data_IF_969134360805
#
_entry.id   IF_969134360805
#
_cell.length_a   1.000
_cell.length_b   1.000
_cell.length_c   1.000
_cell.angle_alpha   90.00
_cell.angle_beta   90.00
_cell.angle_gamma   90.00
#
_symmetry.space_group_name_H-M   'P 1'
#
loop_
_entity.id
_entity.type
_entity.pdbx_description
1 polymer ?
#
# COMPACT_ATOMS: atom_id res chain seq x y z
N UNK A 1 21.39 6.00 -6.24
CA UNK A 1 20.77 5.22 -5.96
C UNK A 1 20.90 3.80 -5.02
N UNK A 2 22.11 2.82 -5.98
CA UNK A 2 22.70 2.16 -5.16
C UNK A 2 23.42 2.29 -3.71
N UNK A 3 24.10 3.15 -3.58
CA UNK A 3 25.05 3.43 -2.33
C UNK A 3 23.93 4.36 -1.81
N UNK A 4 22.77 4.99 -1.83
CA UNK A 4 21.50 5.64 -0.72
C UNK A 4 21.07 4.59 -0.21
N UNK A 5 20.59 3.34 -1.08
CA UNK A 5 19.95 2.20 -0.56
C UNK A 5 20.40 1.29 0.28
N UNK A 6 21.92 1.40 -0.08
CA UNK A 6 22.68 -0.02 0.62
C UNK A 6 22.80 0.96 2.43
N UNK A 7 23.07 2.86 2.12
CA UNK A 7 22.95 3.44 3.08
C UNK A 7 22.16 3.11 4.17
N UNK A 8 20.96 3.16 3.25
CA UNK A 8 19.65 3.41 3.90
C UNK A 8 19.20 2.15 4.94
N UNK A 9 19.54 0.66 3.84
CA UNK A 9 19.36 -0.41 4.76
C UNK A 9 20.39 -1.07 5.92
N UNK A 10 21.62 -0.41 5.93
CA UNK A 10 22.58 -0.30 6.91
C UNK A 10 22.43 0.32 7.87
N UNK A 11 21.69 1.32 7.98
CA UNK A 11 20.99 1.80 9.21
C UNK A 11 20.41 0.62 10.16
N UNK A 12 21.15 0.73 11.68
CA UNK A 12 20.96 0.01 12.87
C UNK A 12 20.59 1.07 13.62
N UNK A 13 19.27 1.67 13.36
CA UNK A 13 18.74 2.29 14.47
C UNK A 13 17.03 2.28 14.71
N UNK A 14 17.01 2.42 16.31
CA UNK A 14 15.39 1.77 16.75
C UNK A 14 14.55 3.39 16.14
N UNK A 15 15.14 4.33 15.55
CA UNK A 15 14.36 5.48 15.76
C UNK A 15 13.44 5.35 14.05
N UNK A 16 14.17 4.23 13.51
CA UNK A 16 14.14 4.99 11.65
C UNK A 16 13.35 3.37 11.20
N UNK A 17 12.30 3.26 10.20
CA UNK A 17 12.08 2.04 10.03
C UNK A 17 12.35 2.48 8.15
N UNK A 18 12.52 1.30 7.72
CA UNK A 18 13.11 1.30 6.40
C UNK A 18 12.24 0.37 5.84
N UNK A 19 11.08 0.67 4.95
CA UNK A 19 10.28 -0.38 4.22
C UNK A 19 10.44 -0.24 2.92
N UNK A 20 11.11 -1.39 1.99
CA UNK A 20 10.32 -1.90 0.69
C UNK A 20 9.13 -2.38 0.03
N UNK A 21 8.66 -1.50 -0.84
CA UNK A 21 7.65 -2.09 -0.92
C UNK A 21 6.62 -2.27 -2.66
N UNK A 22 6.33 -3.24 -3.03
CA UNK A 22 5.67 -3.38 -4.28
C UNK A 22 4.67 -4.16 -4.44
N UNK A 23 3.39 -3.97 -5.27
CA UNK A 23 2.51 -4.86 -5.92
C UNK A 23 2.55 -5.81 -6.19
N UNK A 24 1.87 -7.26 -5.63
CA UNK A 24 2.28 -8.37 -6.02
C UNK A 24 1.53 -9.06 -7.19
N UNK A 25 2.23 -9.16 -8.26
CA UNK A 25 0.97 -9.84 -9.38
C UNK A 25 -0.14 -10.23 -9.05
N UNK A 26 -1.34 -10.31 -9.81
CA UNK A 26 -2.85 -10.62 -9.76
C UNK A 26 -3.17 -11.79 -9.30
N UNK A 27 -3.27 -11.97 -7.67
CA UNK A 27 -3.59 -13.54 -7.42
C UNK A 27 -4.91 -13.57 -8.33
N UNK A 28 -5.70 -15.02 -8.48
CA UNK A 28 -6.90 -15.16 -8.47
C UNK A 28 -7.44 -16.40 -7.70
N UNK A 29 -8.48 -16.18 -7.05
CA UNK A 29 -8.83 -17.67 -6.58
C UNK A 29 -10.39 -17.56 -6.84
N UNK A 30 -10.66 -19.12 -7.20
CA UNK A 30 -9.41 -20.37 -6.84
C UNK A 30 -8.99 -20.28 -7.67
N UNK A 31 -7.24 -21.06 -7.27
CA UNK A 31 -6.19 -21.84 -7.79
C UNK A 31 -6.16 -23.34 -7.22
N UNK A 32 -7.00 -24.13 -8.43
CA UNK A 32 -6.91 -25.50 -8.46
C UNK A 32 -6.55 -26.00 -9.85
N UNK A 33 -6.37 -27.11 -9.99
CA UNK A 33 -6.08 -28.04 -10.72
C UNK A 33 -7.34 -28.85 -11.37
N UNK A 34 -8.24 -28.27 -11.69
CA UNK A 34 -9.26 -28.57 -11.64
C UNK A 34 -9.80 -28.19 -13.45
N UNK A 35 -9.84 -28.76 -14.65
CA UNK A 35 -9.77 -28.67 -15.62
C UNK A 35 -11.06 -27.21 -15.84
N UNK A 36 -12.68 -27.38 -15.42
CA UNK A 36 -13.35 -26.86 -15.76
C UNK A 36 -13.37 -25.70 -14.81
N UNK A 37 -12.37 -25.14 -14.45
CA UNK A 37 -11.95 -23.69 -13.48
C UNK A 37 -11.05 -22.98 -14.34
N UNK A 38 -10.50 -23.59 -15.71
CA UNK A 38 -9.67 -22.57 -16.08
C UNK A 38 -10.18 -21.35 -17.25
N UNK A 39 -11.20 -21.56 -17.71
CA UNK A 39 -11.80 -20.49 -18.32
C UNK A 39 -13.27 -19.77 -17.57
N UNK A 40 -13.14 -20.18 -16.12
CA UNK A 40 -14.23 -19.72 -15.60
C UNK A 40 -13.21 -18.34 -14.84
N UNK A 41 -14.48 -17.04 -14.48
CA UNK A 41 -13.70 -15.93 -14.02
C UNK A 41 -13.63 -15.92 -12.50
N UNK A 42 -12.48 -15.77 -12.06
CA UNK A 42 -12.15 -15.90 -11.07
C UNK A 42 -12.24 -14.98 -9.86
N UNK A 43 -12.24 -14.97 -8.60
CA UNK A 43 -11.85 -13.58 -7.66
C UNK A 43 -10.81 -13.22 -7.84
N UNK A 44 -10.91 -11.48 -7.81
CA UNK A 44 -9.09 -11.32 -7.95
C UNK A 44 -8.88 -11.07 -6.54
N UNK A 45 -7.42 -11.44 -6.55
CA UNK A 45 -7.14 -10.95 -4.63
C UNK A 45 -6.02 -10.01 -5.13
N UNK A 46 -5.41 -9.07 -4.40
CA UNK A 46 -4.46 -8.13 -4.78
C UNK A 46 -3.34 -8.62 -2.64
N UNK A 47 -2.41 -8.55 -3.27
CA UNK A 47 -1.19 -8.18 -1.88
C UNK A 47 -0.09 -7.01 -2.44
N UNK A 48 -0.36 -6.22 -1.21
CA UNK A 48 0.88 -5.21 -1.06
C UNK A 48 1.69 -5.84 -0.08
N UNK A 49 2.72 -6.15 -0.81
CA UNK A 49 4.03 -6.23 0.06
C UNK A 49 4.71 -5.48 0.71
N UNK A 50 5.28 -5.78 1.74
CA UNK A 50 6.16 -4.39 2.70
C UNK A 50 7.26 -5.13 3.14
N UNK A 51 8.58 -5.15 2.52
CA UNK A 51 10.10 -5.55 3.54
C UNK A 51 10.04 -4.51 4.47
N UNK A 52 10.02 -5.18 5.58
CA UNK A 52 10.58 -3.46 7.01
C UNK A 52 11.54 -4.08 7.13
N UNK A 53 12.20 -3.07 7.76
CA UNK A 53 13.70 -3.27 8.45
C UNK A 53 13.79 -1.99 10.01
N UNK A 54 13.58 -2.51 10.92
CA UNK A 54 14.01 -1.56 12.15
C UNK A 54 14.89 -2.36 12.94
N UNK A 55 16.38 -1.42 12.95
CA UNK A 55 17.17 -2.03 13.99
C UNK A 55 17.88 -3.52 13.45
N UNK A 56 18.33 -3.48 12.06
CA UNK A 56 18.04 -4.67 11.52
C UNK A 56 17.32 -5.99 11.74
N UNK A 57 16.18 -6.02 12.30
CA UNK A 57 15.41 -6.55 12.21
C UNK A 57 14.45 -6.76 10.91
N UNK A 58 13.92 -7.73 10.84
CA UNK A 58 13.48 -7.92 9.28
C UNK A 58 12.45 -8.47 9.33
N UNK A 59 10.87 -7.61 8.91
CA UNK A 59 9.92 -8.06 8.69
C UNK A 59 9.22 -8.01 7.33
N UNK A 60 8.48 -9.29 7.06
CA UNK A 60 7.64 -9.02 6.14
C UNK A 60 6.32 -8.94 6.42
N UNK A 61 5.31 -8.12 5.13
CA UNK A 61 4.22 -7.96 5.15
C UNK A 61 3.47 -8.26 4.21
N UNK A 62 2.21 -8.53 4.71
CA UNK A 62 1.17 -8.84 3.30
C UNK A 62 0.41 -8.47 3.73
N UNK A 63 -0.51 -7.19 2.67
CA UNK A 63 -1.36 -6.51 2.89
C UNK A 63 -2.28 -7.19 2.00
N UNK A 64 -3.54 -7.82 2.59
CA UNK A 64 -4.37 -8.75 1.55
C UNK A 64 -5.76 -7.81 1.27
N UNK A 65 -6.28 -7.36 0.09
CA UNK A 65 -7.74 -7.09 -0.52
C UNK A 65 -8.30 -7.88 -1.31
N UNK A 66 -9.62 -7.89 -1.97
CA UNK A 66 -9.84 -8.05 -2.74
C UNK A 66 -10.92 -7.50 -4.06
N UNK A 67 -11.11 -7.88 -5.17
CA UNK A 67 -11.61 -6.69 -5.92
C UNK A 67 -12.95 -6.77 -5.33
N UNK A 68 -13.79 -6.86 -4.97
CA UNK A 68 -15.28 -6.94 -3.89
C UNK A 68 -15.18 -5.46 -2.87
N UNK A 69 -13.60 -5.52 -2.09
CA UNK A 69 -13.53 -4.87 -1.57
C UNK A 69 -13.22 -3.26 -1.94
N UNK A 70 -12.18 -2.97 -3.05
CA UNK A 70 -11.18 -2.22 -3.71
C UNK A 70 -10.31 -2.44 -4.88
N UNK A 71 -10.44 -1.27 -5.60
CA UNK A 71 -9.41 -1.51 -6.81
C UNK A 71 -8.18 -1.68 -6.30
N UNK A 72 -7.48 -1.60 -7.72
CA UNK A 72 -5.75 -1.57 -7.33
C UNK A 72 -5.16 -0.02 -7.61
N UNK A 73 -5.72 1.01 -7.60
CA UNK A 73 -5.21 2.36 -7.81
C UNK A 73 -4.17 2.95 -6.74
N UNK A 74 -4.47 4.47 -6.74
CA UNK A 74 -3.22 4.80 -6.07
C UNK A 74 -3.90 5.08 -4.63
N UNK A 75 -5.16 5.15 -4.90
CA UNK A 75 -5.90 5.35 -3.52
C UNK A 75 -5.92 3.70 -2.44
N UNK A 76 -5.94 2.55 -2.77
CA UNK A 76 -5.97 1.65 -2.26
C UNK A 76 -4.47 1.22 -1.72
N UNK A 77 -3.32 1.59 -2.86
CA UNK A 77 -1.74 1.13 -2.52
C UNK A 77 -1.39 2.06 -1.38
N UNK A 78 -1.90 3.34 -1.08
CA UNK A 78 -1.79 4.33 -0.37
C UNK A 78 -2.87 3.95 1.18
N UNK A 79 -3.50 3.62 0.82
CA UNK A 79 -4.56 2.96 2.22
C UNK A 79 -3.72 1.63 2.70
N UNK A 80 -3.28 0.81 2.07
CA UNK A 80 -2.46 -0.58 2.10
C UNK A 80 -0.81 -0.06 3.18
N UNK A 81 -0.46 0.81 2.38
CA UNK A 81 1.01 1.60 2.73
C UNK A 81 0.80 1.70 3.92
N UNK A 82 -0.11 2.65 4.53
CA UNK A 82 -0.58 3.24 5.88
C UNK A 82 -1.05 2.38 6.74
N UNK A 83 -1.52 1.03 6.99
CA UNK A 83 -1.84 0.24 7.67
C UNK A 83 -0.28 -0.54 8.01
N UNK A 84 0.54 -0.54 7.25
CA UNK A 84 2.06 -1.14 7.10
C UNK A 84 2.32 -0.17 8.05
N UNK A 85 2.18 1.33 8.22
CA UNK A 85 3.06 2.22 8.49
C UNK A 85 2.50 1.92 10.42
N UNK A 86 1.07 2.11 9.96
CA UNK A 86 0.43 1.88 11.64
C UNK A 86 1.08 0.70 12.03
N UNK A 87 0.53 -0.63 11.84
CA UNK A 87 1.38 -1.85 12.48
C UNK A 87 2.83 -1.64 12.58
N UNK A 88 3.82 -1.46 11.87
CA UNK A 88 5.13 -0.69 11.97
C UNK A 88 4.92 0.06 13.67
N UNK A 89 4.79 0.97 13.65
CA UNK A 89 4.40 2.00 14.56
C UNK A 89 4.29 1.63 16.07
N UNK A 90 2.82 0.37 15.70
CA UNK A 90 2.17 -0.19 17.14
C UNK A 90 3.30 -1.06 17.52
N UNK A 91 4.52 -1.41 16.93
CA UNK A 91 5.13 -2.75 17.36
C UNK A 91 6.66 -2.38 17.75
N UNK A 92 6.96 -0.63 17.19
CA UNK A 92 8.03 -0.12 16.88
C UNK A 92 7.62 1.09 18.01
N UNK A 93 7.41 1.37 19.19
CA UNK A 93 7.42 2.63 19.55
C UNK A 93 8.25 3.76 19.96
N UNK A 94 9.51 3.03 19.68
CA UNK A 94 10.94 4.25 19.30
C UNK A 94 11.09 4.79 17.86
N UNK A 95 10.35 4.08 16.87
CA UNK A 95 10.60 4.84 15.31
C UNK A 95 10.13 6.18 15.26
N UNK A 96 10.59 6.67 15.22
CA UNK A 96 10.10 8.50 14.60
C UNK A 96 10.91 9.16 13.37
N UNK A 97 11.38 8.21 12.48
CA UNK A 97 10.91 8.12 10.96
C UNK A 97 11.04 6.91 10.01
N UNK A 98 10.45 7.43 8.99
CA UNK A 98 9.91 6.22 8.24
C UNK A 98 10.58 6.31 7.19
N UNK A 99 11.77 5.45 6.31
CA UNK A 99 11.88 5.71 4.88
C UNK A 99 11.81 4.71 4.19
N UNK A 100 10.93 4.95 2.85
CA UNK A 100 10.34 4.22 1.94
C UNK A 100 10.96 4.09 0.71
N UNK A 101 10.86 2.87 0.08
CA UNK A 101 12.18 2.58 -1.51
C UNK A 101 10.62 1.72 -2.26
N UNK A 102 10.20 2.25 -3.33
CA UNK A 102 8.76 1.68 -4.23
C UNK A 102 9.35 1.61 -5.70
N UNK A 103 8.92 1.03 -6.35
CA UNK A 103 8.71 1.64 -8.09
C UNK A 103 8.56 3.14 -8.21
N UNK A 104 8.49 3.25 -9.29
CA UNK A 104 8.54 5.12 -10.02
C UNK A 104 7.13 5.16 -10.80
N UNK A 105 6.06 4.20 -10.75
CA UNK A 105 4.90 4.38 -10.79
C UNK A 105 4.02 5.35 -10.49
N UNK A 106 4.04 6.21 -11.42
CA UNK A 106 3.53 7.80 -10.74
C UNK A 106 1.51 7.95 -10.66
N UNK A 107 1.16 6.58 -10.89
CA UNK A 107 -0.28 5.94 -10.97
C UNK A 107 -0.39 5.38 -9.51
N UNK A 108 0.67 4.90 -8.79
CA UNK A 108 0.25 4.08 -8.00
C UNK A 108 1.65 4.51 -6.62
N UNK A 109 2.65 5.35 -6.62
CA UNK A 109 3.23 5.16 -5.98
C UNK A 109 3.93 7.07 -5.72
N UNK A 110 3.85 7.43 -6.87
CA UNK A 110 4.43 9.20 -7.32
C UNK A 110 3.07 10.01 -7.54
N UNK A 111 2.20 9.97 -6.65
CA UNK A 111 1.44 11.17 -6.93
C UNK A 111 0.73 11.74 -5.47
N UNK A 112 -0.19 12.50 -5.95
CA UNK A 112 -0.60 13.48 -4.49
C UNK A 112 -1.58 12.58 -3.54
N UNK A 113 -2.34 11.36 -4.04
CA UNK A 113 -3.11 10.59 -3.06
C UNK A 113 -2.03 9.89 -2.33
N UNK A 114 -0.93 9.25 -2.66
CA UNK A 114 0.60 8.94 -1.59
C UNK A 114 0.58 10.33 -0.86
N UNK A 115 0.68 11.28 -1.48
CA UNK A 115 1.17 12.37 -0.30
C UNK A 115 0.32 13.10 0.84
N UNK A 116 -0.99 12.75 -0.17
CA UNK A 116 -2.01 13.11 1.52
C UNK A 116 -2.04 12.20 2.28
N UNK A 117 -2.11 10.87 1.61
CA UNK A 117 -2.10 9.66 2.51
C UNK A 117 -1.20 9.54 3.42
N UNK A 118 0.21 10.40 3.62
CA UNK A 118 1.20 10.36 4.04
C UNK A 118 1.30 11.42 5.13
N UNK A 119 0.90 12.78 4.66
CA UNK A 119 0.72 13.44 5.64
C UNK A 119 -1.04 13.66 6.23
N UNK A 120 -1.67 12.67 5.79
CA UNK A 120 -2.64 12.87 7.33
C UNK A 120 -2.03 11.89 8.22
N UNK A 121 -0.92 10.57 7.74
CA UNK A 121 -0.58 9.50 8.67
C UNK A 121 0.21 10.50 10.02
N UNK A 122 0.81 11.31 9.43
CA UNK A 122 2.02 12.02 10.17
C UNK A 122 0.76 13.20 11.06
N UNK A 123 -0.21 13.42 10.63
CA UNK A 123 -1.25 14.04 11.64
C UNK A 123 -1.75 13.51 12.72
N UNK A 124 -1.70 12.09 12.65
CA UNK A 124 -2.43 11.29 13.49
C UNK A 124 -1.63 10.44 14.20
N UNK A 125 -0.41 10.98 14.01
CA UNK A 125 1.02 10.22 14.85
C UNK A 125 2.03 11.16 15.44
N UNK A 126 1.72 11.92 16.30
CA UNK A 126 2.80 13.24 16.14
C UNK A 126 4.32 12.55 16.57
N UNK A 127 4.25 11.27 17.12
CA UNK A 127 5.70 10.92 17.48
C UNK A 127 6.56 10.65 16.16
N UNK A 128 5.97 10.48 15.22
CA UNK A 128 6.41 10.54 13.90
C UNK A 128 7.03 11.84 13.61
N UNK A 129 8.15 11.87 13.03
CA UNK A 129 8.96 13.28 12.72
C UNK A 129 8.98 13.13 11.35
N UNK A 130 9.08 12.25 10.68
CA UNK A 130 9.02 12.93 9.09
C UNK A 130 8.83 11.41 8.29
N UNK A 131 8.61 11.29 7.01
CA UNK A 131 8.66 10.61 6.01
C UNK A 131 9.50 10.85 4.95
N UNK A 132 10.34 10.05 4.41
CA UNK A 132 11.04 9.94 3.28
C UNK A 132 11.08 8.83 2.42
N UNK A 133 10.12 9.09 1.16
CA UNK A 133 9.57 8.51 0.32
C UNK A 133 11.18 8.66 -0.73
N UNK A 134 11.25 7.48 -0.99
CA UNK A 134 12.27 7.23 -2.42
C UNK A 134 12.15 6.22 -3.27
N UNK A 135 12.10 6.51 -4.61
CA UNK A 135 11.78 6.25 -5.99
C UNK A 135 12.72 5.51 -6.69
N UNK A 136 12.24 4.66 -7.22
CA UNK A 136 13.62 3.75 -8.75
C UNK A 136 13.57 4.74 -9.32
N UNK A 137 15.48 4.76 -9.66
CA UNK A 137 15.35 5.50 -11.07
C UNK A 137 15.17 4.48 -12.48
N UNK A 138 14.65 4.87 -13.36
CA UNK A 138 15.11 4.51 -14.90
C UNK A 138 16.27 3.25 -15.24
N UNK A 139 15.78 1.90 -15.21
CA UNK A 139 16.93 0.88 -15.33
C UNK A 139 17.46 0.16 -14.03
N UNK A 140 16.87 0.52 -12.97
CA UNK A 140 17.47 0.27 -11.54
C UNK A 140 16.37 -0.31 -10.67
N UNK A 141 16.00 -1.55 -10.39
CA UNK A 141 15.03 -1.92 -9.31
C UNK A 141 15.70 -1.69 -7.65
N UNK A 142 14.70 -0.53 -7.13
CA UNK A 142 15.12 -0.55 -5.51
C UNK A 142 14.38 -1.55 -4.53
N UNK A 143 13.27 -2.04 -5.26
CA UNK A 143 13.13 -3.28 -4.24
C UNK A 143 13.05 -4.22 -4.44
N UNK A 144 14.31 -5.20 -4.43
CA UNK A 144 15.02 -5.93 -5.08
C UNK A 144 14.30 -7.45 -3.32
N UNK A 145 14.06 -6.94 -2.52
CA UNK A 145 13.68 -7.66 -1.31
C UNK A 145 12.43 -8.66 -1.53
N UNK A 146 10.92 -7.38 -1.96
CA UNK A 146 10.20 -7.87 -2.49
C UNK A 146 9.97 -8.44 -3.17
N UNK A 147 10.66 -8.36 -4.15
CA UNK A 147 11.03 -9.22 -5.60
C UNK A 147 11.26 -10.76 -5.12
N UNK A 148 11.94 -10.38 -4.20
CA UNK A 148 12.32 -12.14 -3.05
C UNK A 148 11.28 -13.00 -2.82
N UNK A 149 10.76 -11.83 -2.15
CA UNK A 149 9.32 -12.69 -1.35
C UNK A 149 8.35 -13.06 -2.12
N UNK A 150 7.99 -12.19 -3.37
CA UNK A 150 7.18 -12.09 -4.57
C UNK A 150 7.34 -13.96 -5.17
N UNK A 151 8.66 -14.08 -4.96
CA UNK A 151 9.69 -14.96 -5.90
C UNK A 151 8.63 -16.58 -4.94
N UNK A 152 9.36 -16.03 -3.53
CA UNK A 152 9.16 -17.47 -2.22
C UNK A 152 7.14 -17.68 -2.71
N UNK A 153 6.47 -16.66 -2.62
CA UNK A 153 4.92 -16.93 -2.74
C UNK A 153 4.71 -17.19 -3.86
N UNK A 154 5.08 -17.17 -4.62
CA UNK A 154 4.84 -17.54 -6.48
C UNK A 154 5.28 -19.41 -6.35
N UNK A 155 6.50 -19.21 -5.79
CA UNK A 155 6.79 -20.83 -5.48
C UNK A 155 5.81 -21.47 -4.65
N UNK A 156 5.45 -20.86 -3.64
CA UNK A 156 4.25 -21.77 -2.50
C UNK A 156 3.14 -21.71 -3.27
N UNK A 157 2.34 -20.64 -3.82
CA UNK A 157 1.43 -21.14 -4.96
C UNK A 157 1.05 -21.67 -6.21
N UNK A 158 2.26 -21.99 -6.56
CA UNK A 158 2.38 -23.13 -7.37
C UNK A 158 2.32 -24.40 -6.96
N UNK A 159 2.61 -25.16 -5.79
CA UNK A 159 2.76 -26.29 -4.76
C UNK A 159 1.61 -26.27 -3.98
N UNK A 160 0.31 -25.34 -4.35
CA UNK A 160 -0.45 -25.43 -2.90
C UNK A 160 -1.87 -25.33 -4.23
N UNK A 161 -2.68 -25.97 -4.10
CA UNK A 161 -4.40 -25.22 -4.10
C UNK A 161 -4.72 -24.46 -3.09
N UNK A 162 -5.99 -23.47 -3.58
CA UNK A 162 -6.49 -22.52 -2.99
C UNK A 162 -7.64 -22.54 -2.89
N UNK A 163 -8.72 -21.92 -2.82
CA UNK A 163 -9.89 -21.79 -2.81
C UNK A 163 -10.60 -20.29 -3.01
N UNK A 164 -10.83 -19.74 -2.02
CA UNK A 164 -10.77 -18.27 -1.51
C UNK A 164 -9.63 -18.12 -0.77
N UNK A 165 -9.83 -16.62 -0.70
CA UNK A 165 -9.00 -15.06 -0.06
C UNK A 165 -8.29 -15.82 1.43
N UNK A 166 -9.45 -17.00 2.27
CA UNK A 166 -8.95 -17.26 3.71
C UNK A 166 -7.78 -18.45 3.35
N UNK A 167 -8.23 -19.91 2.34
CA UNK A 167 -7.23 -20.64 2.22
C UNK A 167 -5.87 -19.88 1.90
N UNK A 168 -5.75 -18.45 0.89
CA UNK A 168 -4.73 -18.41 0.25
C UNK A 168 -3.93 -17.79 1.14
N UNK A 169 -4.62 -17.20 2.35
CA UNK A 169 -4.06 -16.22 3.67
C UNK A 169 -2.85 -17.56 4.53
N UNK A 170 -3.90 -18.74 4.46
CA UNK A 170 -3.08 -19.86 5.03
C UNK A 170 -1.87 -20.43 4.25
N UNK A 171 -1.74 -19.94 2.59
CA UNK A 171 -0.75 -20.39 1.62
C UNK A 171 0.10 -19.61 2.37
N UNK A 172 -0.15 -18.57 2.66
CA UNK A 172 0.65 -16.81 2.65
C UNK A 172 1.99 -17.38 4.07
N UNK A 173 0.87 -17.96 4.99
CA UNK A 173 1.36 -17.75 6.76
C UNK A 173 2.80 -19.13 6.60
N UNK A 174 2.22 -19.96 5.41
CA UNK A 174 3.47 -21.17 5.44
C UNK A 174 4.52 -21.12 4.43
N UNK A 175 4.57 -19.85 3.73
CA UNK A 175 5.70 -19.48 3.10
C UNK A 175 6.63 -19.46 3.55
N UNK A 176 6.70 -19.05 4.22
CA UNK A 176 8.31 -18.61 5.35
C UNK A 176 8.42 -19.38 6.93
N UNK A 177 8.52 -20.52 7.18
CA UNK A 177 8.96 -20.79 8.47
C UNK A 177 9.65 -20.04 9.25
N UNK A 178 10.59 -20.04 8.79
CA UNK A 178 11.38 -19.45 10.19
C UNK A 178 11.30 -17.93 10.21
N UNK A 179 10.80 -17.42 9.34
CA UNK A 179 9.81 -15.90 9.72
C UNK A 179 9.10 -15.69 9.29
N UNK A 180 7.99 -16.10 9.64
CA UNK A 180 6.18 -16.06 9.27
C UNK A 180 5.99 -14.55 8.94
N UNK A 181 5.27 -14.45 7.68
CA UNK A 181 4.57 -13.27 7.25
C UNK A 181 3.45 -12.25 7.99
N UNK A 182 3.88 -11.18 8.69
CA UNK A 182 2.61 -11.03 8.88
C UNK A 182 1.63 -10.09 7.78
N UNK A 183 0.21 -11.16 7.62
CA UNK A 183 -1.04 -10.62 6.90
C UNK A 183 -1.92 -9.67 7.46
N UNK A 184 -1.55 -8.98 6.57
CA UNK A 184 -3.02 -7.63 7.23
C UNK A 184 -4.22 -7.83 6.47
N UNK A 185 -5.30 -7.83 6.70
CA UNK A 185 -6.57 -7.84 5.56
C UNK A 185 -7.08 -6.70 5.72
N UNK A 186 -7.21 -6.43 4.38
CA UNK A 186 -8.08 -4.65 4.24
C UNK A 186 -9.40 -4.74 4.90
N UNK A 187 -9.77 -4.41 5.44
CA UNK A 187 -11.44 -3.70 5.84
C UNK A 187 -11.58 -2.36 5.59
N UNK A 188 -12.94 -2.81 5.17
CA UNK A 188 -13.60 -0.97 4.37
C UNK A 188 -13.11 0.01 4.84
N UNK A 189 -13.42 -0.25 6.96
CA UNK A 189 -12.83 1.29 7.28
C UNK A 189 -11.28 1.27 7.15
N UNK A 190 -10.90 0.67 6.50
CA UNK A 190 -9.25 1.54 6.16
C UNK A 190 -9.32 2.01 4.78
N UNK A 191 -10.12 1.83 3.72
CA UNK A 191 -10.11 2.01 2.50
C UNK A 191 -10.14 3.64 2.40
N UNK A 192 -9.42 4.63 2.11
CA UNK A 192 -10.00 5.85 2.05
C UNK A 192 -9.85 6.86 1.06
N UNK A 193 -10.26 7.42 0.06
CA UNK A 193 -10.65 8.46 -0.93
C UNK A 193 -9.24 9.55 -0.96
N UNK A 194 -8.28 9.14 -1.10
CA UNK A 194 -6.92 10.27 -0.53
C UNK A 194 -6.95 11.42 -2.11
N UNK A 195 -7.64 10.83 -3.22
CA UNK A 195 -8.00 11.70 -4.13
C UNK A 195 -8.46 12.64 -3.51
N UNK A 196 -10.21 12.80 -3.23
CA UNK A 196 -10.97 14.24 -2.27
C UNK A 196 -10.16 14.12 -1.40
N UNK A 197 -9.64 13.92 -0.33
CA UNK A 197 -9.12 14.27 1.10
C UNK A 197 -8.23 15.63 0.33
N UNK A 198 -6.97 14.95 -0.81
CA UNK A 198 -6.06 15.78 -1.57
C UNK A 198 -6.61 17.16 -1.89
N UNK A 199 -7.80 17.43 -2.21
CA UNK A 199 -8.61 17.97 -3.74
C UNK A 199 -8.38 19.57 -3.03
N UNK A 200 -8.38 20.03 -1.01
CA UNK A 200 -8.15 21.75 -0.90
C UNK A 200 -6.42 21.95 -0.50
N UNK A 201 -5.97 20.86 -1.23
CA UNK A 201 -4.36 21.14 -1.24
C UNK A 201 -4.06 21.08 -3.01
N UNK A 202 -2.51 22.35 -2.75
CA UNK A 202 -2.04 22.43 -3.58
C UNK A 202 -1.18 21.81 -4.19
N UNK A 203 -0.86 20.82 -5.07
CA UNK A 203 0.13 19.79 -5.53
C UNK A 203 0.88 20.41 -6.57
N UNK A 204 0.45 21.38 -7.44
CA UNK A 204 1.26 21.69 -8.52
C UNK A 204 2.52 21.76 -8.80
N UNK A 205 3.33 22.40 -7.52
CA UNK A 205 4.55 22.79 -7.09
C UNK A 205 5.69 21.40 -6.89
N UNK A 206 4.64 20.27 -6.86
CA UNK A 206 5.90 19.27 -6.91
C UNK A 206 5.91 18.42 -8.07
N UNK A 207 6.69 18.24 -8.66
CA UNK A 207 7.04 17.82 -9.98
C UNK A 207 7.20 15.84 -9.51
N UNK A 208 6.19 15.54 -9.38
CA UNK A 208 6.36 14.13 -9.15
C UNK A 208 6.86 12.97 -10.08
N UNK A 209 6.46 13.39 -11.39
CA UNK A 209 7.15 12.63 -12.66
C UNK A 209 8.14 12.36 -12.37
N UNK A 210 9.41 13.67 -11.98
CA UNK A 210 10.93 13.84 -11.95
C UNK A 210 11.51 13.71 -11.05
N UNK A 211 10.63 13.48 -9.53
CA UNK A 211 11.32 13.57 -8.27
C UNK A 211 11.80 12.01 -7.84
N UNK A 212 12.60 12.39 -7.82
CA UNK A 212 13.87 10.39 -7.19
C UNK A 212 13.27 10.76 -5.24
N UNK A 213 13.02 11.67 -4.99
CA UNK A 213 12.53 11.35 -3.58
C UNK A 213 11.51 12.11 -3.14
N UNK A 214 10.41 12.39 -2.23
CA UNK A 214 9.51 12.71 -1.54
C UNK A 214 9.83 12.99 0.30
N UNK A 215 9.97 14.20 0.60
CA UNK A 215 10.24 14.30 1.99
C UNK A 215 8.48 15.26 2.63
N UNK A 216 8.52 14.50 3.63
CA UNK A 216 7.02 14.86 4.51
C UNK A 216 7.54 14.84 6.16
N UNK A 217 7.39 16.59 6.54
CA UNK A 217 7.61 16.34 7.86
C UNK A 217 6.28 16.72 8.94
N UNK A 218 6.27 16.18 9.73
CA UNK A 218 5.07 16.28 10.82
C UNK A 218 4.73 17.71 11.54
N UNK A 219 3.53 17.95 11.25
CA UNK A 219 2.95 19.05 11.25
C UNK A 219 2.88 20.16 10.61
N UNK A 220 3.72 19.93 9.12
CA UNK A 220 3.85 20.74 8.00
C UNK A 220 2.94 20.16 6.91
N UNK A 221 3.14 21.21 5.67
CA UNK A 221 2.19 21.40 4.11
C UNK A 221 3.03 21.24 3.31
N UNK A 222 4.38 21.54 3.82
CA UNK A 222 5.38 21.54 2.90
C UNK A 222 5.82 20.00 2.58
N UNK A 223 5.81 20.19 0.89
CA UNK A 223 6.53 18.51 0.40
C UNK A 223 7.90 19.04 -0.45
N UNK A 224 9.02 18.38 0.84
CA UNK A 224 10.37 18.41 0.15
C UNK A 224 10.62 17.26 -0.91
N UNK A 225 11.20 17.93 -2.05
CA UNK A 225 11.22 17.16 -3.20
C UNK A 225 12.79 17.33 -3.95
N UNK A 226 13.58 15.76 -4.36
CA UNK A 226 14.62 15.82 -5.21
C UNK A 226 14.75 15.32 -6.56
N UNK A 227 15.62 15.84 -7.08
CA UNK A 227 15.37 15.13 -8.75
C UNK A 227 16.45 14.25 -9.15
N UNK A 228 17.92 14.02 -8.00
CA UNK A 228 18.45 13.24 -7.83
C UNK A 228 19.02 12.75 -6.67
N UNK A 229 19.49 11.97 -6.09
CA UNK A 229 19.91 11.57 -5.11
C UNK A 229 21.22 11.76 -4.53
N UNK A 230 22.13 12.67 -6.06
CA UNK A 230 23.48 12.92 -5.41
C UNK A 230 23.22 14.82 -4.76
N UNK A 231 22.17 15.26 -5.30
CA UNK A 231 21.87 16.37 -4.92
C UNK A 231 21.45 16.87 -2.84
N UNK A 232 22.31 17.69 -2.65
CA UNK A 232 22.38 17.74 -1.04
C UNK A 232 20.99 17.69 -0.15
N UNK A 233 20.34 19.23 -0.95
CA UNK A 233 18.59 19.84 -0.42
C UNK A 233 18.11 19.37 -0.91
N UNK A 234 16.58 19.53 -0.23
CA UNK A 234 15.27 19.06 -0.63
C UNK A 234 14.99 20.74 -0.75
N UNK A 235 14.21 20.90 -2.01
CA UNK A 235 13.22 22.24 -2.54
C UNK A 235 12.10 21.83 -2.02
N UNK A 236 11.58 22.70 -0.70
CA UNK A 236 9.81 22.36 -0.37
C UNK A 236 8.97 23.20 -1.53
N UNK A 237 7.98 23.07 -1.14
CA UNK A 237 6.55 23.02 -1.73
C UNK A 237 5.86 23.60 -1.10
N UNK A 238 5.08 24.70 -0.93
CA UNK A 238 3.62 24.18 0.34
C UNK A 238 2.49 24.14 -0.58
N UNK A 239 1.77 22.83 0.18
CA UNK A 239 0.59 22.50 -0.39
C UNK A 239 -0.77 23.53 -0.03
N UNK A 240 -0.46 24.00 1.27
CA UNK A 240 -1.66 24.87 1.59
C UNK A 240 -1.26 26.71 1.56
N UNK A 241 -1.44 26.34 0.17
CA UNK A 241 -1.42 27.69 -0.74
C UNK A 241 -2.89 27.60 -1.42
N UNK A 242 -3.77 28.83 -0.67
CA UNK A 242 -4.93 29.27 -0.70
C UNK A 242 -6.07 28.22 -2.13
N UNK A 243 -7.14 27.84 -1.51
CA UNK A 243 -8.22 27.91 -2.61
C UNK A 243 -8.55 28.98 -2.62
N UNK A 244 -9.13 30.13 -3.42
CA UNK A 244 -9.36 31.55 -3.15
C UNK A 244 -10.73 31.11 -3.36
N UNK A 245 -11.69 30.99 -2.79
CA UNK A 245 -13.24 31.07 -2.66
C UNK A 245 -13.68 32.43 -3.69
N UNK A 246 -14.83 32.35 -4.11
CA UNK A 246 -14.99 33.28 -5.06
C UNK A 246 -15.49 34.75 -4.32
N UNK A 247 -15.44 34.94 -3.40
CA UNK A 247 -15.72 35.63 -2.13
C UNK A 247 -14.59 35.97 -1.33
N UNK A 248 -13.11 35.89 -1.36
CA UNK A 248 -12.05 36.57 -1.45
C UNK A 248 -11.63 36.08 0.43
N UNK A 249 -12.27 35.07 0.73
CA UNK A 249 -11.95 34.71 2.06
C UNK A 249 -11.46 33.30 2.09
N UNK A 250 -9.73 33.70 2.85
CA UNK A 250 -8.62 32.45 2.95
C UNK A 250 -9.44 31.55 3.64
N UNK A 251 -9.41 30.36 3.78
CA UNK A 251 -9.66 29.58 5.05
C UNK A 251 -8.52 28.39 4.43
N UNK A 252 -7.67 28.36 5.70
CA UNK A 252 -6.91 27.93 5.58
C UNK A 252 -7.30 26.23 5.85
N UNK A 253 -6.77 25.20 5.05
CA UNK A 253 -7.03 23.24 5.63
C UNK A 253 -6.21 23.77 6.50
N UNK A 254 -7.25 22.77 7.81
CA UNK A 254 -6.21 22.53 8.99
C UNK A 254 -5.89 21.10 8.73
N UNK A 255 -5.00 20.46 9.57
CA UNK A 255 -4.71 19.14 9.87
C UNK A 255 -5.75 18.16 9.67
N UNK A 256 -6.51 18.81 10.74
CA UNK A 256 -7.62 18.10 11.24
C UNK A 256 -8.90 17.93 10.25
N UNK A 257 -8.86 19.30 9.13
CA UNK A 257 -9.70 19.20 8.40
C UNK A 257 -9.42 17.49 7.03
N UNK A 258 -7.97 17.07 6.99
CA UNK A 258 -7.50 16.08 6.65
C UNK A 258 -8.35 14.65 7.20
N UNK A 259 -8.40 14.80 8.16
CA UNK A 259 -9.00 13.97 8.60
C UNK A 259 -10.08 13.46 9.28
N UNK A 260 -11.16 14.31 8.40
CA UNK A 260 -12.64 14.42 8.92
C UNK A 260 -13.55 13.92 7.86
N UNK A 261 -12.84 13.34 6.60
CA UNK A 261 -13.14 12.91 5.18
C UNK A 261 -13.19 11.60 4.51
N UNK A 262 -12.90 10.46 5.30
CA UNK A 262 -12.89 9.09 4.78
C UNK A 262 -13.86 8.71 4.55
N UNK A 263 -15.13 8.51 4.04
CA UNK A 263 -16.36 8.37 3.96
C UNK A 263 -15.46 6.52 3.38
N UNK A 264 -15.53 4.94 3.56
CA UNK A 264 -14.95 4.27 3.47
C UNK A 264 -15.88 3.68 2.12
N UNK A 265 -15.31 3.75 1.15
CA UNK A 265 -15.53 3.17 -0.47
C UNK A 265 -16.71 2.46 -0.04
N UNK A 266 -18.18 1.93 -1.03
CA UNK A 266 -18.91 0.88 -1.18
C UNK A 266 -18.36 -0.13 -1.70
N UNK A 267 -18.65 -1.08 -1.15
CA UNK A 267 -18.36 -2.50 -1.58
C UNK A 267 -18.68 -2.31 -3.03
N UNK A 268 -17.62 -3.11 -4.18
CA UNK A 268 -18.12 -3.61 -5.36
C UNK A 268 -18.92 -4.66 -5.57
N UNK A 269 -20.16 -4.64 -6.15
CA UNK A 269 -20.34 -5.80 -6.69
C UNK A 269 -19.76 -6.52 -7.80
N UNK A 270 -19.48 -7.81 -7.74
CA UNK A 270 -19.38 -8.54 -8.60
C UNK A 270 -19.98 -8.71 -10.19
N UNK A 271 -19.57 -8.91 -11.44
CA UNK A 271 -20.20 -8.97 -12.62
C UNK A 271 -21.21 -10.27 -12.04
N UNK A 272 -22.46 -9.88 -12.72
CA UNK A 272 -23.46 -11.05 -13.09
C UNK A 272 -22.50 -12.55 -13.51
N UNK A 273 -22.15 -12.08 -14.62
CA UNK A 273 -21.08 -13.09 -15.16
C UNK A 273 -19.70 -14.06 -14.32
N UNK A 274 -19.39 -13.43 -13.76
CA UNK A 274 -18.39 -13.10 -12.63
C UNK A 274 -19.05 -14.38 -11.25
N UNK A 275 -20.45 -13.58 -10.72
CA UNK A 275 -21.06 -14.19 -10.03
C UNK A 275 -21.71 -15.62 -10.26
N UNK A 276 -22.21 -16.11 -11.51
CA UNK A 276 -22.51 -17.49 -12.18
C UNK A 276 -21.17 -18.14 -11.88
N UNK A 277 -20.28 -18.02 -12.34
CA UNK A 277 -19.04 -18.49 -12.93
C UNK A 277 -18.69 -19.43 -11.37
N UNK A 278 -18.42 -18.04 -10.39
CA UNK A 278 -18.07 -18.66 -9.08
C UNK A 278 -19.38 -19.44 -8.23
N UNK A 279 -20.45 -19.43 -8.51
CA UNK A 279 -21.24 -20.07 -7.87
C UNK A 279 -21.50 -21.42 -8.54
N UNK A 280 -21.34 -21.59 -9.81
CA UNK A 280 -20.96 -22.72 -10.31
C UNK A 280 -19.28 -23.97 -9.89
N UNK A 281 -18.61 -22.92 -9.26
CA UNK A 281 -17.43 -23.66 -8.99
C UNK A 281 -17.66 -24.13 -7.24
N UNK A 282 -18.50 -23.45 -6.34
CA UNK A 282 -19.27 -23.74 -4.98
C UNK A 282 -18.99 -25.37 -4.89
N UNK A 283 -19.28 -26.23 -5.38
CA UNK A 283 -20.01 -27.73 -5.10
C UNK A 283 -18.35 -28.16 -4.64
N UNK A 284 -17.32 -27.47 -5.33
CA UNK A 284 -15.85 -28.64 -5.60
C UNK A 284 -15.38 -27.88 -4.68
N UNK A 285 -15.78 -27.04 -3.63
CA UNK A 285 -15.19 -26.07 -2.30
C UNK A 285 -15.19 -26.63 -1.08
N UNK A 286 -14.07 -26.68 -0.31
CA UNK A 286 -14.36 -26.99 1.00
C UNK A 286 -15.23 -26.35 2.02
N UNK A 287 -16.40 -26.74 2.62
CA UNK A 287 -17.35 -25.78 3.39
C UNK A 287 -16.74 -24.18 3.87
N UNK A 288 -15.63 -24.01 4.60
CA UNK A 288 -15.06 -22.85 4.69
C UNK A 288 -14.56 -22.22 3.83
N UNK A 289 -14.62 -22.46 2.51
CA UNK A 289 -14.20 -21.57 1.11
C UNK A 289 -16.07 -21.36 0.70
N UNK A 290 -16.79 -22.00 0.64
CA UNK A 290 -17.88 -21.82 0.04
C UNK A 290 -19.10 -20.87 1.08
N UNK A 291 -18.86 -20.83 1.99
CA UNK A 291 -19.35 -19.69 3.23
C UNK A 291 -18.85 -18.34 2.98
N UNK A 292 -17.19 -18.24 2.74
CA UNK A 292 -16.83 -17.14 1.78
C UNK A 292 -17.28 -16.34 0.67
N UNK A 293 -17.55 -17.53 -0.42
CA UNK A 293 -18.12 -17.16 -1.53
C UNK A 293 -19.76 -16.36 -1.34
N UNK A 294 -20.39 -17.69 -0.51
CA UNK A 294 -21.80 -17.34 -0.30
C UNK A 294 -21.89 -15.71 0.38
N UNK A 295 -21.14 -15.44 1.08
CA UNK A 295 -21.16 -14.00 1.58
C UNK A 295 -20.53 -12.79 0.59
N UNK A 296 -19.57 -13.17 -0.11
CA UNK A 296 -19.40 -12.27 -1.15
C UNK A 296 -20.39 -12.37 -2.09
N UNK A 297 -21.04 -13.04 -2.76
CA UNK A 297 -22.14 -13.05 -3.51
C UNK A 297 -23.55 -12.51 -3.36
N UNK A 298 -23.39 -12.26 -2.24
CA UNK A 298 -25.04 -11.19 -1.89
C UNK A 298 -24.23 -9.88 -1.92
N UNK A 299 -23.01 -9.38 -1.77
CA UNK A 299 -22.94 -7.87 -2.38
C UNK A 299 -23.69 -7.30 -3.40
#
# INVERSE_FOLDING_TARGET
>A
MRQEREKDRALKTDDTAVISFDLENVITCPKVEISNFFYKRKLTVYNLTGHVVVNGVKQVYCVIWTECLAGRGGNEIASALLKIFQDVVLNNPTVQNIITWSDSCVSQNRNHFMSTAVMMFLSQNQHIKSVLMKYSIAGHSCVQEVDNVHSQLEKSFNVSEFFSPLSLIRVILKTNKNKPFRVIQLKNSDCFDFQKSGKPLNFKGIPYFQACALHFRSNSFEVGFKHSFSQADFIYSNTNTKATTRNGRACPVTLADLLLNPKPQGLISLSDAKKKDLQSMLKFMPEQDKEYFNTILKI
#
